data_IF_126367028824
#
_entry.id   IF_126367028824
#
_cell.length_a   1.000
_cell.length_b   1.000
_cell.length_c   1.000
_cell.angle_alpha   90.00
_cell.angle_beta   90.00
_cell.angle_gamma   90.00
#
_symmetry.space_group_name_H-M   'P 1'
#
loop_
_entity.id
_entity.type
_entity.pdbx_description
1 polymer ?
#
# COMPACT_ATOMS: atom_id res chain seq x y z
N UNK A 1 -4.55 8.88 19.59
CA UNK A 1 -3.77 7.88 20.35
C UNK A 1 -2.76 6.83 19.65
N UNK A 2 -1.42 7.25 19.98
CA UNK A 2 -0.33 6.82 19.33
C UNK A 2 -0.36 5.33 18.94
N UNK A 3 0.04 4.88 18.03
CA UNK A 3 -0.14 3.40 17.67
C UNK A 3 1.02 3.07 17.73
N UNK A 4 1.75 3.18 18.48
CA UNK A 4 3.51 2.37 18.64
C UNK A 4 3.63 1.62 19.07
N UNK A 5 2.34 0.25 18.94
CA UNK A 5 2.83 -1.18 18.63
C UNK A 5 2.39 -2.09 17.32
N UNK A 6 1.02 -1.28 16.59
CA UNK A 6 1.15 -1.31 15.21
C UNK A 6 2.69 -1.10 14.63
N UNK A 7 2.91 -0.35 13.98
CA UNK A 7 3.87 0.11 13.54
C UNK A 7 5.05 -0.83 13.25
N UNK A 8 5.49 -1.52 14.80
CA UNK A 8 6.18 -2.18 14.72
C UNK A 8 6.40 -3.57 13.99
N UNK A 9 4.79 -4.03 14.40
CA UNK A 9 4.15 -5.04 13.59
C UNK A 9 4.32 -4.83 11.77
N UNK A 10 3.50 -4.05 11.48
CA UNK A 10 3.51 -3.89 10.06
C UNK A 10 4.64 -3.32 9.24
N UNK A 11 5.89 -2.92 10.38
CA UNK A 11 7.20 -3.23 9.61
C UNK A 11 8.13 -4.61 9.81
N UNK A 12 7.64 -5.63 10.79
CA UNK A 12 8.14 -6.64 10.65
C UNK A 12 7.48 -8.11 9.84
N UNK A 13 6.59 -7.63 9.26
CA UNK A 13 6.15 -8.46 7.95
C UNK A 13 6.65 -8.24 6.37
N UNK A 14 7.12 -6.63 6.12
CA UNK A 14 7.96 -6.91 4.99
C UNK A 14 9.54 -7.32 4.92
N UNK A 15 9.82 -6.71 6.61
CA UNK A 15 11.16 -7.20 6.39
C UNK A 15 11.62 -8.56 6.31
N UNK A 16 10.51 -9.16 6.75
CA UNK A 16 10.44 -11.19 7.43
C UNK A 16 10.58 -11.37 5.90
N UNK A 17 9.34 -10.82 5.07
CA UNK A 17 9.13 -11.06 3.82
C UNK A 17 9.98 -11.08 2.87
N UNK A 18 10.93 -10.06 2.99
CA UNK A 18 12.34 -9.45 2.12
C UNK A 18 13.21 -10.80 2.81
N UNK A 19 13.29 -11.12 3.83
CA UNK A 19 14.71 -12.07 4.23
C UNK A 19 13.86 -13.30 3.51
N UNK A 20 12.73 -14.05 3.58
CA UNK A 20 12.29 -15.13 2.89
C UNK A 20 12.77 -15.29 1.20
N UNK A 21 12.17 -13.66 0.96
CA UNK A 21 12.26 -13.97 -0.62
C UNK A 21 14.12 -13.82 -1.20
N UNK A 22 14.59 -13.30 0.29
CA UNK A 22 16.04 -13.32 -0.56
C UNK A 22 16.83 -14.46 -0.26
N UNK A 23 16.34 -15.57 0.60
CA UNK A 23 16.76 -16.98 1.10
C UNK A 23 16.28 -17.79 0.35
N UNK A 24 14.80 -17.87 -0.26
CA UNK A 24 14.07 -18.82 -1.26
C UNK A 24 13.73 -18.55 -2.42
N UNK A 25 13.85 -17.12 -2.86
CA UNK A 25 12.93 -17.19 -4.00
C UNK A 25 14.30 -15.83 -4.57
N UNK A 26 15.42 -16.08 -4.86
CA UNK A 26 16.27 -15.16 -4.91
C UNK A 26 15.87 -14.25 -6.53
N UNK A 27 15.27 -14.97 -7.59
CA UNK A 27 14.50 -14.23 -8.54
C UNK A 27 13.73 -13.04 -8.25
N UNK A 28 13.08 -13.31 -7.64
CA UNK A 28 11.54 -12.61 -7.27
C UNK A 28 12.37 -11.09 -6.13
N UNK A 29 11.08 -10.36 -6.35
CA UNK A 29 11.90 -8.78 -6.01
C UNK A 29 10.46 -8.18 -5.27
N UNK A 30 11.16 -8.07 -4.04
CA UNK A 30 9.88 -6.95 -2.98
C UNK A 30 10.45 -5.80 -3.09
N UNK A 31 8.92 -4.86 -3.83
CA UNK A 31 8.70 -3.57 -3.53
C UNK A 31 8.08 -3.37 -2.15
N UNK A 32 8.25 -1.97 -1.79
CA UNK A 32 7.35 -1.64 -0.34
C UNK A 32 7.11 0.01 -1.03
N UNK A 33 5.81 -0.20 -0.57
CA UNK A 33 5.15 1.37 -0.50
C UNK A 33 4.45 1.49 0.42
N UNK A 34 5.06 2.48 1.38
CA UNK A 34 3.93 2.84 2.48
C UNK A 34 2.81 4.54 1.99
N UNK A 35 2.02 4.32 2.80
CA UNK A 35 1.04 5.42 1.89
C UNK A 35 -0.03 5.62 3.17
N UNK A 36 -0.97 7.16 2.91
CA UNK A 36 -1.46 7.43 3.53
C UNK A 36 -2.49 8.41 2.98
N UNK A 37 -2.14 9.94 2.91
CA UNK A 37 -3.03 10.65 1.62
C UNK A 37 -2.28 10.86 0.52
N UNK A 38 -1.32 10.40 1.07
CA UNK A 38 0.32 10.47 0.15
C UNK A 38 0.57 8.82 -0.03
N UNK A 39 1.30 8.27 -1.25
CA UNK A 39 2.24 7.11 -1.44
C UNK A 39 3.69 7.18 -1.72
N UNK A 40 4.74 6.85 -1.16
CA UNK A 40 6.44 6.71 -1.55
C UNK A 40 6.50 5.06 -1.58
N UNK A 41 7.20 4.79 -2.51
CA UNK A 41 8.39 4.02 -2.39
C UNK A 41 9.14 3.95 -1.41
N UNK A 42 9.59 3.14 -0.31
CA UNK A 42 9.92 2.93 0.92
C UNK A 42 11.91 1.98 -0.16
N UNK A 43 13.17 2.15 0.24
CA UNK A 43 13.73 0.84 -0.41
C UNK A 43 14.25 0.34 1.23
N UNK A 44 14.75 -1.19 1.50
CA UNK A 44 14.92 -2.18 2.15
C UNK A 44 15.53 -1.00 3.20
N UNK A 45 16.88 -0.26 3.44
CA UNK A 45 17.02 0.57 4.31
C UNK A 45 16.20 1.41 5.04
N UNK A 46 15.27 2.12 4.78
CA UNK A 46 14.55 2.83 5.04
C UNK A 46 13.35 2.32 5.89
N UNK A 47 13.28 1.27 5.51
CA UNK A 47 11.96 0.33 6.64
C UNK A 47 12.19 0.45 8.58
N UNK A 48 13.22 0.09 8.27
CA UNK A 48 13.60 0.26 10.04
C UNK A 48 13.25 1.59 10.57
N UNK A 49 13.91 2.45 9.82
CA UNK A 49 13.74 4.30 10.50
C UNK A 49 12.62 4.94 9.76
N UNK A 50 11.66 4.19 9.08
CA UNK A 50 10.98 4.89 8.33
C UNK A 50 9.19 5.09 9.69
N UNK A 51 9.06 6.29 10.22
CA UNK A 51 8.47 6.67 10.72
C UNK A 51 7.09 6.73 10.57
N UNK A 52 5.74 6.57 10.79
CA UNK A 52 5.11 7.49 10.35
C UNK A 52 5.37 9.17 10.89
N UNK A 53 6.20 9.89 9.61
CA UNK A 53 5.91 10.87 9.62
C UNK A 53 5.01 11.97 9.42
N UNK A 54 4.81 13.09 9.91
CA UNK A 54 3.40 14.11 9.58
C UNK A 54 2.54 13.95 8.17
N UNK A 55 2.39 12.44 7.98
CA UNK A 55 1.82 12.28 6.90
C UNK A 55 -0.10 12.48 6.92
N UNK A 56 -0.70 13.04 6.14
CA UNK A 56 -1.72 13.76 6.54
C UNK A 56 -3.27 12.69 6.94
N UNK A 57 -3.84 12.76 7.29
CA UNK A 57 -4.90 12.10 7.65
C UNK A 57 -5.54 11.46 6.12
N UNK A 58 -5.73 9.83 6.00
CA UNK A 58 -5.88 9.38 4.54
C UNK A 58 -5.25 7.74 3.92
N UNK A 59 -6.46 7.64 3.75
CA UNK A 59 -6.08 6.13 3.09
C UNK A 59 -6.32 6.21 1.54
N UNK A 60 -5.11 6.77 1.11
CA UNK A 60 -5.39 7.09 -0.69
C UNK A 60 -4.65 5.31 -1.14
N UNK A 61 -5.82 4.27 -1.19
CA UNK A 61 -5.31 3.46 -1.57
C UNK A 61 -5.26 3.63 -3.30
N UNK A 62 -5.80 4.01 -3.92
CA UNK A 62 -5.63 4.54 -5.14
C UNK A 62 -4.61 5.25 -5.65
N UNK A 63 -3.67 5.91 -4.84
CA UNK A 63 -2.32 6.24 -5.39
C UNK A 63 -1.40 5.11 -5.34
N UNK A 64 -1.46 4.27 -3.63
CA UNK A 64 -0.71 3.09 -3.94
C UNK A 64 -0.89 2.59 -4.94
N UNK A 65 -1.59 2.06 -5.48
CA UNK A 65 -2.13 1.21 -6.45
C UNK A 65 -1.00 1.47 -8.08
N UNK A 66 -1.45 3.06 -7.86
CA UNK A 66 -0.87 3.44 -8.86
C UNK A 66 0.32 3.62 -9.01
N UNK A 67 1.13 3.53 -8.07
CA UNK A 67 2.44 3.68 -7.58
C UNK A 67 3.17 2.44 -7.87
N UNK A 68 2.36 0.77 -7.27
CA UNK A 68 2.39 -0.08 -7.47
C UNK A 68 2.58 -0.80 -8.71
N UNK A 69 1.57 -0.21 -9.70
CA UNK A 69 1.68 -1.07 -10.77
C UNK A 69 2.45 0.27 -11.65
N UNK A 70 2.85 1.24 -11.57
CA UNK A 70 3.64 1.41 -12.26
C UNK A 70 5.04 0.85 -12.14
N UNK A 71 5.71 0.82 -10.77
CA UNK A 71 7.31 0.19 -10.28
C UNK A 71 7.03 -1.61 -11.01
N UNK A 72 6.16 -2.12 -10.72
CA UNK A 72 5.94 -3.49 -11.51
C UNK A 72 5.75 -3.73 -13.07
N UNK A 73 5.53 -2.48 -13.62
CA UNK A 73 5.44 -2.62 -15.17
C UNK A 73 7.04 -2.34 -15.90
N UNK A 74 7.63 -2.24 -14.81
CA UNK A 74 9.12 -1.50 -15.03
C UNK A 74 10.05 -3.26 -14.59
N UNK A 75 9.29 -4.32 -13.57
CA UNK A 75 9.77 -5.11 -13.77
C UNK A 75 9.64 -6.55 -14.86
N UNK A 76 10.66 -7.22 -14.96
CA UNK A 76 10.26 -8.47 -15.97
C UNK A 76 9.70 -9.81 -15.19
N UNK A 77 8.89 -9.69 -13.94
CA UNK A 77 8.43 -10.73 -13.67
C UNK A 77 7.28 -11.39 -14.19
N UNK A 78 7.02 -12.59 -14.07
CA UNK A 78 5.71 -13.68 -14.84
C UNK A 78 5.01 -13.08 -14.12
N UNK A 79 4.40 -12.79 -12.94
CA UNK A 79 3.43 -12.27 -12.53
C UNK A 79 3.81 -10.93 -11.72
N UNK A 80 2.94 -10.17 -11.75
CA UNK A 80 2.83 -8.87 -10.32
C UNK A 80 1.61 -8.98 -9.20
N UNK A 81 2.04 -9.20 -8.25
CA UNK A 81 1.17 -9.24 -6.81
C UNK A 81 1.38 -8.00 -5.96
N UNK A 82 -0.06 -7.32 -5.76
CA UNK A 82 0.05 -6.33 -4.07
C UNK A 82 -0.63 -6.65 -3.34
N UNK A 83 0.03 -6.81 -1.88
CA UNK A 83 -0.42 -7.42 -0.85
C UNK A 83 -0.51 -5.96 0.07
N UNK A 84 -1.39 -5.81 -0.02
CA UNK A 84 -2.68 -4.17 0.51
C UNK A 84 -2.33 -4.93 2.14
N UNK A 85 -1.69 -4.08 3.00
CA UNK A 85 -2.28 -3.63 4.16
C UNK A 85 -2.56 -3.29 4.76
N UNK A 86 -3.83 -2.56 5.59
CA UNK A 86 -4.66 -1.78 5.56
C UNK A 86 -5.75 -1.55 6.78
N UNK A 87 -6.55 -0.85 8.03
CA UNK A 87 -7.38 -0.91 8.67
C UNK A 87 -8.37 -0.25 8.77
N UNK A 88 -8.69 0.20 7.52
CA UNK A 88 -9.71 1.10 6.82
C UNK A 88 -10.48 1.17 5.45
N UNK A 89 -11.39 1.34 5.21
CA UNK A 89 -11.80 1.99 3.73
C UNK A 89 -10.73 3.03 3.23
N UNK A 90 -10.55 3.40 2.03
CA UNK A 90 -10.13 4.34 1.49
C UNK A 90 -10.92 5.90 1.82
N UNK A 91 -10.48 6.82 2.36
CA UNK A 91 -10.68 8.04 2.62
C UNK A 91 -10.21 8.79 1.85
N UNK A 92 -9.08 8.92 0.94
CA UNK A 92 -8.69 9.65 0.28
C UNK A 92 -8.36 9.45 -1.23
N UNK A 93 -8.10 10.53 -1.90
CA UNK A 93 -8.04 10.00 -3.61
C UNK A 93 -7.24 11.29 -4.05
N UNK A 94 -6.77 11.00 -5.37
CA UNK A 94 -6.26 11.76 -6.19
C UNK A 94 -7.06 13.00 -7.31
N UNK A 95 -7.31 14.54 -6.86
CA UNK A 95 -8.08 14.86 -8.10
C UNK A 95 -6.80 16.12 -8.37
N UNK A 96 -7.27 16.45 -9.59
CA UNK A 96 -6.22 17.20 -10.55
C UNK A 96 -4.62 17.37 -10.17
N UNK A 97 -4.29 15.82 -9.37
CA UNK A 97 -2.91 15.62 -9.25
C UNK A 97 -2.25 16.10 -7.37
N UNK A 98 -3.45 16.45 -6.60
CA UNK A 98 -3.66 16.57 -5.67
C UNK A 98 -4.20 15.75 -4.22
N UNK A 99 -3.73 14.92 -3.66
CA UNK A 99 -4.93 14.57 -2.49
C UNK A 99 -5.66 15.12 -2.30
N UNK A 100 -6.95 14.56 -1.79
CA UNK A 100 -8.56 15.21 -1.77
C UNK A 100 -8.85 13.96 -0.49
N UNK A 101 -9.09 14.40 0.92
CA UNK A 101 -9.65 13.63 2.00
C UNK A 101 -10.88 13.80 2.47
N UNK A 102 -11.53 12.67 2.32
CA UNK A 102 -12.94 13.02 2.88
C UNK A 102 -12.92 11.77 3.96
N UNK A 103 -14.09 11.98 5.07
CA UNK A 103 -14.39 11.32 6.07
C UNK A 103 -16.00 11.61 7.07
N UNK A 104 -16.97 10.58 6.57
CA UNK A 104 -16.73 9.06 6.06
C UNK A 104 -16.22 9.17 3.90
N UNK A 105 -16.25 8.13 3.37
CA UNK A 105 -15.55 8.35 2.22
C UNK A 105 -16.55 8.56 1.26
N UNK A 106 -16.37 9.78 0.31
CA UNK A 106 -17.20 10.08 -0.76
C UNK A 106 -17.66 8.77 -2.01
N UNK A 107 -18.49 9.43 -2.27
CA UNK A 107 -18.48 8.22 -3.51
C UNK A 107 -17.65 8.26 -4.64
N UNK A 108 -16.80 9.33 -4.86
CA UNK A 108 -15.70 9.53 -5.97
C UNK A 108 -14.60 8.60 -5.20
N UNK A 109 -14.71 8.86 -4.20
CA UNK A 109 -12.75 8.22 -3.08
C UNK A 109 -13.22 6.77 -3.36
N UNK A 110 -14.23 5.55 -3.22
CA UNK A 110 -14.43 4.74 -3.66
C UNK A 110 -14.41 4.54 -5.20
N UNK A 111 -15.11 5.31 -6.23
CA UNK A 111 -14.96 4.92 -7.67
C UNK A 111 -13.37 5.11 -8.30
N UNK A 112 -12.89 6.17 -7.84
CA UNK A 112 -11.19 6.27 -8.11
C UNK A 112 -10.51 5.20 -7.58
N UNK A 113 -10.92 4.76 -6.77
CA UNK A 113 -10.01 3.33 -5.65
C UNK A 113 -10.06 2.08 -6.64
N UNK A 114 -11.92 1.75 -6.56
CA UNK A 114 -12.19 0.99 -7.82
C UNK A 114 -11.55 0.63 -9.26
N UNK A 115 -11.41 2.24 -9.32
CA UNK A 115 -10.99 2.22 -10.87
C UNK A 115 -9.47 1.97 -11.30
N UNK A 116 -9.05 2.22 -10.19
CA UNK A 116 -7.40 1.91 -9.73
C UNK A 116 -6.84 0.33 -9.42
N UNK A 117 -8.25 -0.35 -8.76
CA UNK A 117 -7.87 -1.42 -8.82
C UNK A 117 -8.10 -2.34 -9.87
N UNK A 118 -9.24 -2.10 -11.25
CA UNK A 118 -9.52 -2.63 -12.04
C UNK A 118 -8.26 -2.14 -13.36
N UNK A 119 -7.59 -1.45 -13.01
CA UNK A 119 -6.08 -1.24 -13.74
C UNK A 119 -5.25 -1.91 -13.41
N UNK A 120 -5.30 -2.00 -12.07
CA UNK A 120 -3.74 -3.24 -11.83
C UNK A 120 -4.40 -4.58 -12.11
N UNK A 121 -5.91 -4.80 -12.15
CA UNK A 121 -6.38 -6.33 -12.54
C UNK A 121 -6.30 -6.02 -14.19
N UNK A 122 -6.27 -5.28 -15.11
CA UNK A 122 -5.77 -5.21 -16.39
C UNK A 122 -4.44 -5.39 -16.88
N UNK A 123 -3.69 -4.78 -15.86
CA UNK A 123 -2.36 -5.20 -15.89
C UNK A 123 -1.73 -6.23 -15.70
N UNK A 124 -2.31 -7.43 -15.46
CA UNK A 124 -1.96 -8.59 -14.64
C UNK A 124 -1.57 -8.84 -13.46
N UNK A 125 -2.13 -7.89 -12.54
CA UNK A 125 -1.43 -8.12 -11.37
C UNK A 125 -2.66 -7.79 -10.00
N UNK A 126 -2.49 -9.17 -9.25
CA UNK A 126 -3.08 -9.46 -8.45
C UNK A 126 -2.95 -9.15 -7.30
N UNK A 127 -4.67 -8.52 -6.51
CA UNK A 127 -4.43 -7.51 -5.37
C UNK A 127 -4.93 -8.61 -4.21
N UNK A 128 -4.11 -8.97 -3.15
CA UNK A 128 -4.57 -9.33 -1.96
C UNK A 128 -4.68 -8.51 -0.89
N UNK A 129 -5.72 -8.19 -0.54
CA UNK A 129 -5.94 -7.17 1.27
C UNK A 129 -6.17 -7.95 1.94
N UNK A 130 -5.09 -7.70 3.19
CA UNK A 130 -5.21 -7.91 4.56
C UNK A 130 -5.85 -6.98 5.14
N UNK A 131 -7.61 -6.57 5.41
CA UNK A 131 -7.78 -5.84 6.20
C UNK A 131 -8.39 -6.08 7.65
N UNK A 132 -7.92 -5.47 8.53
CA UNK A 132 -8.23 -5.61 10.09
C UNK A 132 -9.16 -4.81 10.45
N UNK A 133 -10.63 -4.67 10.33
CA UNK A 133 -11.42 -4.43 11.08
C UNK A 133 -11.23 -4.30 13.00
N UNK A 134 -10.83 -3.08 13.65
CA UNK A 134 -10.94 -3.12 15.20
C UNK A 134 -11.94 -4.00 16.22
N UNK A 135 -12.56 -4.63 15.54
CA UNK A 135 -13.69 -6.06 16.41
C UNK A 135 -12.80 -6.77 17.15
N UNK A 136 -11.88 -6.60 18.44
CA UNK A 136 -11.45 -7.37 18.78
C UNK A 136 -12.89 -7.27 20.05
N UNK A 137 -13.70 -8.33 20.42
CA UNK A 137 -14.46 -8.76 20.99
C UNK A 137 -13.87 -9.03 22.00
#
# INVERSE_FOLDING_TARGET
MYHFGRWGAVKRVPMTLQSLIQSEYPRDRLLIVGFSDDAVELKPGDLPTATPNNWMQGTNMQLAMMINRKLLSWGRAATGQIIMVTDGAPTAQLEGGRSYFDYPPSHRTVSETLKEDRNCTRAGITINTLCWSGRAT
#
